data_IF_618987448264
#
_entry.id   IF_618987448264
#
_cell.length_a   1.000
_cell.length_b   1.000
_cell.length_c   1.000
_cell.angle_alpha   90.00
_cell.angle_beta   90.00
_cell.angle_gamma   90.00
#
_symmetry.space_group_name_H-M   'P 1'
#
loop_
_entity.id
_entity.type
_entity.pdbx_description
1 polymer ?
#
# COMPACT_ATOMS: atom_id res chain seq x y z
N UNK A 1 0.24 -1.08 22.59
CA UNK A 1 1.02 -1.68 21.44
C UNK A 1 0.57 -3.05 21.61
N UNK A 2 0.13 -3.60 20.33
CA UNK A 2 -0.10 -4.90 20.31
C UNK A 2 0.96 -5.67 20.83
N UNK A 3 0.51 -6.99 21.55
CA UNK A 3 1.43 -7.83 22.41
C UNK A 3 2.52 -8.45 21.27
N UNK A 4 3.71 -8.31 22.21
CA UNK A 4 4.85 -8.86 21.03
C UNK A 4 5.26 -10.42 21.20
N UNK A 5 5.21 -10.82 20.11
CA UNK A 5 5.68 -11.93 20.02
C UNK A 5 5.96 -13.03 21.13
N UNK A 6 7.27 -12.33 21.67
CA UNK A 6 7.68 -13.14 22.84
C UNK A 6 6.33 -12.81 23.78
N UNK A 7 5.30 -11.98 24.32
CA UNK A 7 4.60 -11.98 25.22
C UNK A 7 3.43 -12.81 24.79
N UNK A 8 3.14 -13.27 23.49
CA UNK A 8 1.64 -13.96 23.02
C UNK A 8 2.70 -15.67 22.92
N UNK A 9 4.14 -15.97 23.35
CA UNK A 9 4.69 -17.37 23.39
C UNK A 9 4.98 -17.34 25.32
N UNK A 10 4.74 -16.93 25.36
CA UNK A 10 4.77 -16.63 27.11
C UNK A 10 3.60 -17.35 27.76
N UNK A 11 2.61 -16.77 27.08
CA UNK A 11 1.21 -16.55 27.32
C UNK A 11 0.56 -17.67 27.12
N UNK A 12 1.07 -18.20 26.13
CA UNK A 12 0.42 -19.62 25.36
C UNK A 12 1.59 -20.58 24.88
N UNK A 13 2.58 -20.65 26.23
CA UNK A 13 3.75 -21.55 26.17
C UNK A 13 3.19 -23.02 26.14
N UNK A 14 2.05 -23.42 27.64
CA UNK A 14 1.24 -24.81 27.31
C UNK A 14 0.52 -25.11 26.19
N UNK A 15 -0.25 -24.36 25.15
CA UNK A 15 -0.13 -24.87 24.07
C UNK A 15 1.17 -25.08 22.91
N UNK A 16 2.07 -24.29 23.03
CA UNK A 16 2.80 -24.06 22.04
C UNK A 16 3.65 -25.69 22.54
N UNK A 17 3.91 -25.67 23.55
CA UNK A 17 4.82 -26.88 24.11
C UNK A 17 4.08 -28.33 23.25
N UNK A 18 2.87 -28.18 23.23
CA UNK A 18 1.93 -29.59 23.37
C UNK A 18 1.80 -29.65 21.35
N UNK A 19 2.51 -28.73 21.04
CA UNK A 19 2.70 -28.83 19.26
C UNK A 19 3.43 -30.33 18.69
N UNK A 20 3.04 -31.21 17.93
CA UNK A 20 3.66 -31.99 17.98
C UNK A 20 4.70 -31.55 16.77
N UNK A 21 5.16 -30.87 15.65
CA UNK A 21 6.10 -30.25 15.19
C UNK A 21 6.21 -28.57 15.31
N UNK A 22 7.25 -28.27 14.79
CA UNK A 22 7.74 -26.88 14.66
C UNK A 22 6.83 -26.15 13.43
N UNK A 23 6.81 -26.42 12.72
CA UNK A 23 5.56 -25.58 11.70
C UNK A 23 4.05 -26.35 11.90
N UNK A 24 3.68 -26.54 12.66
CA UNK A 24 2.64 -26.46 13.58
C UNK A 24 2.35 -25.36 14.89
N UNK A 25 3.77 -25.60 14.97
CA UNK A 25 3.96 -24.49 16.68
C UNK A 25 4.19 -22.96 15.87
N UNK A 26 4.88 -22.84 14.55
CA UNK A 26 5.00 -21.49 14.01
C UNK A 26 3.44 -21.18 13.70
N UNK A 27 2.76 -22.22 12.51
CA UNK A 27 1.70 -21.60 12.58
C UNK A 27 0.24 -21.40 13.42
N UNK A 28 0.59 -21.71 14.93
CA UNK A 28 -0.22 -21.13 15.86
C UNK A 28 0.06 -20.14 16.56
N UNK A 29 1.65 -19.75 16.09
CA UNK A 29 2.13 -18.20 16.73
C UNK A 29 1.66 -17.27 16.17
N UNK A 30 1.68 -17.40 14.51
CA UNK A 30 0.94 -16.53 13.38
C UNK A 30 -0.41 -16.65 13.62
N UNK A 31 -1.28 -17.15 14.02
CA UNK A 31 -2.63 -17.60 13.88
C UNK A 31 -2.81 -16.66 15.57
N UNK A 32 -2.19 -16.69 16.82
CA UNK A 32 -2.17 -16.31 17.91
C UNK A 32 -1.98 -14.64 17.75
N UNK A 33 -0.94 -14.40 16.91
CA UNK A 33 -0.80 -13.17 16.77
C UNK A 33 -1.24 -12.46 15.87
N UNK A 34 -2.43 -13.14 15.26
CA UNK A 34 -3.30 -12.46 14.47
C UNK A 34 -4.24 -12.23 15.10
N UNK A 35 -4.87 -13.23 15.85
CA UNK A 35 -5.92 -13.03 16.88
C UNK A 35 -6.04 -11.64 18.23
N UNK A 36 -4.12 -11.50 18.63
CA UNK A 36 -4.07 -10.53 19.28
C UNK A 36 -4.25 -9.63 18.64
N UNK A 37 -3.53 -9.16 17.73
CA UNK A 37 -3.93 -8.18 16.67
C UNK A 37 -5.54 -7.59 16.82
N UNK A 38 -6.36 -8.22 16.20
CA UNK A 38 -7.32 -8.03 16.09
C UNK A 38 -8.21 -7.83 17.54
N UNK A 39 -7.64 -7.89 18.49
CA UNK A 39 -8.28 -7.90 19.63
C UNK A 39 -8.06 -6.41 20.19
N UNK A 40 -6.03 -6.13 19.65
CA UNK A 40 -6.08 -5.15 20.21
C UNK A 40 -6.97 -3.82 19.35
N UNK A 41 -7.30 -3.97 17.76
CA UNK A 41 -7.61 -3.43 17.39
C UNK A 41 -9.48 -2.98 17.38
N UNK A 42 -10.23 -3.88 18.06
CA UNK A 42 -11.16 -4.05 18.51
C UNK A 42 -11.47 -2.68 19.67
N UNK A 43 -10.30 -2.99 20.55
CA UNK A 43 -10.59 -1.77 21.40
C UNK A 43 -10.59 -0.84 21.18
N UNK A 44 -9.29 -0.45 20.15
CA UNK A 44 -9.35 1.13 19.80
C UNK A 44 -10.17 1.50 19.05
N UNK A 45 -10.96 0.85 18.30
CA UNK A 45 -12.42 1.03 17.77
C UNK A 45 -13.27 1.40 18.33
N UNK A 46 -13.46 0.88 19.21
CA UNK A 46 -15.07 1.52 20.21
C UNK A 46 -13.89 3.18 20.81
N UNK A 47 -12.84 3.30 21.00
CA UNK A 47 -12.15 4.55 21.02
C UNK A 47 -12.60 6.08 20.03
N UNK A 48 -12.30 5.20 18.68
CA UNK A 48 -12.03 5.88 17.34
C UNK A 48 -14.04 5.81 17.13
N UNK A 49 -14.84 5.18 17.27
CA UNK A 49 -16.17 5.25 17.24
C UNK A 49 -17.06 6.49 17.96
N UNK A 50 -16.30 6.87 18.59
CA UNK A 50 -16.91 8.16 19.50
C UNK A 50 -16.73 9.06 18.91
N UNK A 51 -15.50 9.33 17.98
CA UNK A 51 -15.05 10.75 17.26
C UNK A 51 -15.48 10.30 15.64
N UNK A 52 -16.07 9.41 15.21
CA UNK A 52 -16.45 8.60 13.98
C UNK A 52 -17.67 8.15 14.17
N UNK A 53 -18.35 8.30 14.46
CA UNK A 53 -19.71 7.06 14.80
C UNK A 53 -20.01 6.20 13.29
N UNK A 54 -19.95 6.96 12.44
CA UNK A 54 -20.33 6.12 11.09
C UNK A 54 -19.32 4.87 11.17
N UNK A 55 -18.25 4.37 11.67
CA UNK A 55 -16.82 3.77 11.41
C UNK A 55 -17.55 2.20 12.17
N UNK A 56 -17.67 1.62 11.32
CA UNK A 56 -18.12 -0.12 11.72
C UNK A 56 -17.29 -1.26 12.01
N UNK A 57 -15.87 -1.09 11.23
CA UNK A 57 -14.94 -2.28 11.06
C UNK A 57 -13.62 -1.37 10.85
N UNK A 58 -12.53 -1.70 11.00
CA UNK A 58 -11.25 -1.45 10.48
C UNK A 58 -10.95 -2.30 9.58
N UNK A 59 -11.47 -3.47 9.20
CA UNK A 59 -11.99 -4.35 8.12
C UNK A 59 -12.18 -3.77 6.99
N UNK A 60 -11.56 -4.00 5.82
CA UNK A 60 -11.99 -3.63 4.23
C UNK A 60 -11.93 -4.80 3.36
N UNK A 61 -13.45 -4.71 2.60
CA UNK A 61 -13.43 -5.87 1.73
C UNK A 61 -12.50 -6.16 0.93
N UNK A 62 -11.38 -5.24 0.51
CA UNK A 62 -10.41 -5.52 -0.08
C UNK A 62 -8.83 -5.37 0.89
N UNK A 63 -8.12 -5.82 0.17
CA UNK A 63 -6.87 -6.11 1.21
C UNK A 63 -5.98 -3.92 1.44
N UNK A 64 -6.06 -3.81 2.55
CA UNK A 64 -5.58 -2.65 3.02
C UNK A 64 -4.74 -2.62 4.04
N UNK A 65 -3.16 -1.87 3.56
CA UNK A 65 -2.14 -1.21 4.91
C UNK A 65 -2.30 0.08 5.23
N UNK A 66 -2.33 0.33 6.12
CA UNK A 66 -1.92 1.84 6.46
C UNK A 66 -0.42 1.55 6.83
N UNK A 67 0.37 2.33 6.77
CA UNK A 67 1.81 2.99 6.64
C UNK A 67 1.73 4.69 8.16
N UNK A 68 2.34 4.29 9.19
CA UNK A 68 2.17 5.22 10.34
C UNK A 68 3.69 5.92 9.99
N UNK A 69 4.28 6.81 9.13
CA UNK A 69 5.10 7.38 8.83
C UNK A 69 5.59 9.11 9.43
N UNK A 70 6.24 9.29 10.16
CA UNK A 70 6.89 10.52 10.50
C UNK A 70 7.25 11.55 8.71
N UNK A 71 7.06 12.54 9.35
CA UNK A 71 7.91 13.85 7.93
C UNK A 71 9.12 13.85 7.61
N UNK A 72 9.39 13.38 6.30
CA UNK A 72 10.64 13.78 6.02
C UNK A 72 11.14 12.01 5.87
N UNK A 73 10.39 10.82 6.47
CA UNK A 73 11.22 9.42 6.03
C UNK A 73 11.28 9.30 5.03
N UNK A 74 10.55 9.93 3.90
CA UNK A 74 10.84 9.12 2.35
C UNK A 74 9.30 8.45 2.33
N UNK A 75 8.19 8.89 2.50
CA UNK A 75 6.98 8.49 2.27
C UNK A 75 6.29 8.23 0.90
N UNK A 76 7.22 8.94 -0.05
CA UNK A 76 6.77 8.38 -1.38
C UNK A 76 7.76 7.74 -1.96
N UNK A 77 8.97 7.66 -1.71
CA UNK A 77 9.81 6.61 -2.00
C UNK A 77 9.41 5.25 -1.72
N UNK A 78 8.90 5.04 -0.18
CA UNK A 78 7.88 3.36 -0.10
C UNK A 78 6.89 3.87 -0.96
N UNK A 79 5.69 4.64 -1.36
CA UNK A 79 4.70 4.66 -1.70
C UNK A 79 5.53 3.98 -3.59
N UNK A 80 6.41 4.57 -4.14
CA UNK A 80 7.75 3.60 -5.05
C UNK A 80 7.51 2.30 -5.12
N UNK A 81 8.31 1.90 -3.53
CA UNK A 81 8.75 0.82 -3.72
C UNK A 81 7.63 -0.15 -3.45
N UNK A 82 5.88 0.06 -3.16
CA UNK A 82 5.30 -0.77 -3.20
C UNK A 82 4.45 -0.86 -4.63
N UNK A 83 4.67 0.26 -5.48
CA UNK A 83 4.24 -0.18 -6.77
C UNK A 83 4.82 -0.74 -7.81
N UNK A 84 6.76 -0.55 -7.46
CA UNK A 84 7.53 -1.13 -8.14
C UNK A 84 7.13 -3.28 -7.53
N UNK A 85 7.24 -3.13 -6.08
CA UNK A 85 7.28 -4.77 -5.68
C UNK A 85 5.82 -5.13 -6.41
N UNK A 86 4.61 -4.67 -6.76
CA UNK A 86 3.27 -4.74 -7.05
C UNK A 86 3.57 -5.08 -8.43
N UNK A 87 4.08 -4.64 -9.20
CA UNK A 87 4.31 -4.09 -10.40
C UNK A 87 5.36 -5.19 -10.98
N UNK A 88 6.72 -5.90 -10.48
CA UNK A 88 7.46 -7.02 -10.48
C UNK A 88 6.79 -8.26 -10.04
N UNK A 89 6.43 -8.83 -8.59
CA UNK A 89 5.65 -9.81 -8.22
C UNK A 89 4.33 -10.19 -8.88
N UNK A 90 3.37 -9.15 -8.66
CA UNK A 90 1.72 -9.10 -9.07
C UNK A 90 1.53 -8.96 -10.58
N UNK A 91 2.50 -8.99 -11.47
CA UNK A 91 2.18 -8.29 -12.77
C UNK A 91 1.00 -6.87 -12.78
N UNK A 92 0.84 -6.42 -11.67
CA UNK A 92 -0.21 -5.56 -11.68
C UNK A 92 0.77 -3.92 -12.27
N UNK A 93 -0.04 -3.28 -13.26
CA UNK A 93 0.20 -2.24 -14.08
C UNK A 93 -0.09 -1.42 -13.82
N UNK A 94 -1.79 -1.24 -13.44
CA UNK A 94 -2.69 0.07 -13.34
C UNK A 94 -2.76 0.41 -11.53
N UNK A 95 -2.02 1.69 -11.62
CA UNK A 95 -2.09 1.97 -10.23
C UNK A 95 -2.65 3.36 -10.32
N UNK A 96 -3.17 3.85 -8.71
CA UNK A 96 -4.12 4.58 -8.75
C UNK A 96 -3.55 5.49 -7.52
N UNK A 97 -3.51 6.97 -7.38
CA UNK A 97 -2.56 7.86 -6.49
C UNK A 97 -3.35 8.91 -5.77
N UNK A 98 -4.14 8.83 -5.04
CA UNK A 98 -4.44 10.53 -4.54
C UNK A 98 -3.81 11.18 -3.48
N UNK A 99 -3.62 12.51 -4.09
CA UNK A 99 -3.29 13.46 -3.18
C UNK A 99 -4.04 14.23 -2.66
N UNK A 100 -3.67 14.67 -1.36
CA UNK A 100 -4.45 15.62 -0.45
C UNK A 100 -4.74 17.47 -1.17
N UNK A 101 -3.43 17.34 -1.79
CA UNK A 101 -3.66 19.20 -2.31
C UNK A 101 -2.41 19.19 -3.65
N UNK A 102 -2.84 20.40 -4.06
CA UNK A 102 -1.88 20.60 -5.47
C UNK A 102 -0.70 20.55 -5.16
N UNK A 103 0.00 20.73 -4.07
CA UNK A 103 1.54 21.27 -4.07
C UNK A 103 1.75 19.69 -4.09
N UNK A 104 1.41 18.62 -2.91
CA UNK A 104 1.76 17.10 -3.38
C UNK A 104 1.16 16.46 -4.33
N UNK A 105 0.28 16.94 -5.07
CA UNK A 105 -0.07 16.31 -6.22
C UNK A 105 1.06 16.98 -7.50
N UNK A 106 1.33 18.09 -7.52
CA UNK A 106 2.24 18.46 -8.65
C UNK A 106 3.66 17.79 -8.23
N UNK A 107 4.14 17.71 -6.89
CA UNK A 107 5.78 16.68 -6.15
C UNK A 107 5.28 15.77 -6.49
N UNK A 108 4.08 14.15 -6.72
CA UNK A 108 4.05 13.15 -6.98
C UNK A 108 4.10 13.23 -8.50
N UNK A 109 3.58 13.92 -9.23
CA UNK A 109 3.56 14.38 -10.48
C UNK A 109 5.34 13.69 -11.36
N UNK A 110 6.24 14.60 -10.44
CA UNK A 110 7.11 14.70 -10.73
C UNK A 110 8.77 13.72 -10.55
N UNK A 111 7.66 13.51 -9.25
CA UNK A 111 8.89 12.46 -8.11
C UNK A 111 8.19 11.07 -9.17
N UNK A 112 7.06 10.98 -9.65
CA UNK A 112 7.26 9.84 -10.27
C UNK A 112 7.27 9.33 -11.38
N UNK A 113 7.37 10.43 -12.74
CA UNK A 113 7.65 10.44 -13.99
C UNK A 113 8.71 11.09 -14.14
N UNK A 114 9.56 12.20 -13.40
CA UNK A 114 10.95 12.54 -13.95
C UNK A 114 12.05 12.23 -13.90
N UNK A 115 12.72 11.03 -14.62
CA UNK A 115 13.98 10.75 -14.88
C UNK A 115 15.18 10.97 -14.30
N UNK A 116 15.13 12.68 -14.59
CA UNK A 116 16.09 13.52 -14.76
C UNK A 116 16.37 14.03 -12.74
N UNK A 117 15.22 14.20 -12.26
CA UNK A 117 15.03 14.36 -11.05
C UNK A 117 16.12 13.80 -10.23
N UNK A 118 16.64 13.82 -9.15
CA UNK A 118 17.04 13.04 -8.34
C UNK A 118 16.10 12.39 -7.04
N UNK A 119 15.02 12.72 -7.41
CA UNK A 119 14.15 12.26 -6.54
C UNK A 119 13.38 11.56 -7.27
N UNK A 120 13.11 11.10 -8.19
CA UNK A 120 12.82 10.31 -9.14
C UNK A 120 12.62 8.66 -8.20
N UNK A 121 11.29 8.28 -7.97
CA UNK A 121 11.36 7.32 -7.17
C UNK A 121 12.02 5.62 -7.04
N UNK A 122 11.72 5.82 -8.68
CA UNK A 122 11.88 4.50 -9.51
C UNK A 122 13.45 4.28 -9.85
N UNK A 123 14.28 5.24 -9.64
CA UNK A 123 15.73 5.16 -10.04
C UNK A 123 16.49 4.13 -9.79
N UNK A 124 17.49 3.32 -10.34
CA UNK A 124 17.87 2.16 -10.49
C UNK A 124 17.27 0.76 -10.63
N UNK A 125 16.00 0.91 -10.98
CA UNK A 125 15.22 -0.30 -11.42
C UNK A 125 14.76 -0.13 -12.77
N UNK A 126 15.21 -1.46 -13.46
CA UNK A 126 15.57 -2.14 -14.49
C UNK A 126 14.37 -2.02 -15.68
N UNK A 127 13.30 -2.17 -14.68
CA UNK A 127 11.79 -2.52 -15.13
C UNK A 127 11.01 -0.73 -15.57
N UNK A 128 12.04 -0.11 -14.87
CA UNK A 128 11.15 1.50 -14.75
C UNK A 128 12.15 2.35 -15.63
N UNK A 129 13.43 2.15 -16.17
CA UNK A 129 14.01 2.99 -17.30
C UNK A 129 13.39 3.84 -18.22
N UNK A 130 12.39 3.42 -18.53
CA UNK A 130 11.30 4.05 -19.71
C UNK A 130 10.30 4.36 -18.05
N UNK A 131 9.81 5.43 -17.64
CA UNK A 131 9.02 5.83 -16.97
C UNK A 131 7.64 5.46 -16.50
N UNK A 132 6.94 5.42 -15.99
CA UNK A 132 5.53 5.20 -16.01
C UNK A 132 5.04 6.52 -16.65
N UNK A 133 3.90 5.95 -16.97
CA UNK A 133 2.60 6.70 -18.06
C UNK A 133 1.86 7.22 -16.80
N UNK A 134 2.31 8.75 -16.75
CA UNK A 134 1.08 9.64 -15.83
C UNK A 134 -0.20 9.81 -16.35
N UNK A 135 -1.52 9.66 -15.88
CA UNK A 135 -2.73 10.23 -16.05
C UNK A 135 -2.94 11.16 -15.06
N UNK A 136 -3.88 12.02 -15.45
CA UNK A 136 -4.35 12.92 -14.67
C UNK A 136 -5.13 13.60 -14.88
N UNK A 137 -5.82 14.60 -14.24
CA UNK A 137 -7.30 15.20 -14.77
C UNK A 137 -7.27 16.54 -15.96
N UNK A 138 -5.75 16.55 -16.20
CA UNK A 138 -6.14 17.57 -17.65
C UNK A 138 -5.23 16.47 -18.95
N UNK A 139 -4.82 15.33 -18.75
CA UNK A 139 -4.49 14.14 -19.85
C UNK A 139 -5.49 13.10 -20.00
N UNK A 140 -6.66 13.24 -19.09
CA UNK A 140 -7.40 11.95 -18.64
C UNK A 140 -8.50 11.66 -20.08
N UNK A 141 -8.81 12.68 -20.43
CA UNK A 141 -9.78 12.21 -21.75
C UNK A 141 -9.12 12.27 -23.01
N UNK A 142 -8.18 12.56 -23.38
CA UNK A 142 -7.54 12.44 -24.31
C UNK A 142 -7.00 10.98 -24.54
N UNK A 143 -6.79 10.47 -23.05
CA UNK A 143 -6.22 8.99 -22.60
C UNK A 143 -7.13 7.63 -23.11
N UNK A 144 -8.28 8.64 -22.58
CA UNK A 144 -9.66 7.93 -22.91
C UNK A 144 -10.24 7.15 -24.20
N UNK A 145 -9.87 8.42 -25.05
CA UNK A 145 -9.61 8.62 -26.49
C UNK A 145 -8.90 7.00 -27.43
N UNK A 146 -7.80 7.41 -26.88
CA UNK A 146 -6.28 6.62 -27.03
C UNK A 146 -6.79 5.11 -26.74
N UNK A 147 -7.21 5.07 -26.17
CA UNK A 147 -7.15 3.74 -25.15
C UNK A 147 -8.27 3.01 -26.22
N UNK A 148 -9.28 3.63 -26.23
CA UNK A 148 -10.20 2.80 -26.78
C UNK A 148 -9.98 2.39 -28.73
N UNK A 149 -8.85 3.14 -29.04
CA UNK A 149 -8.04 2.51 -30.19
C UNK A 149 -7.06 2.08 -30.22
N UNK A 150 -6.51 2.19 -29.05
CA UNK A 150 -4.96 0.52 -29.26
C UNK A 150 -5.84 -0.33 -28.26
N UNK A 151 -6.13 -1.64 -29.14
CA UNK A 151 -6.17 -3.15 -29.19
C UNK A 151 -5.53 -3.41 -27.58
N UNK A 152 -6.15 -4.06 -26.74
CA UNK A 152 -5.48 -4.88 -26.07
C UNK A 152 -4.20 -5.73 -26.10
N UNK A 153 -3.25 -5.44 -26.77
CA UNK A 153 -2.20 -5.85 -27.01
C UNK A 153 -0.98 -5.23 -25.76
N UNK A 154 -0.47 -6.35 -24.91
CA UNK A 154 0.36 -6.29 -24.53
C UNK A 154 1.80 -5.28 -24.40
N UNK A 155 1.23 -4.11 -23.68
CA UNK A 155 2.10 -2.76 -23.48
C UNK A 155 2.61 -3.44 -21.95
N UNK A 156 3.69 -3.72 -21.82
CA UNK A 156 3.87 -3.55 -20.31
C UNK A 156 4.41 -2.77 -19.89
N UNK A 157 3.55 -1.19 -19.74
CA UNK A 157 3.88 -0.30 -19.37
C UNK A 157 3.03 0.00 -17.73
N UNK A 158 3.71 0.79 -17.20
CA UNK A 158 3.26 0.92 -15.96
C UNK A 158 2.16 2.18 -16.17
N UNK A 159 0.97 2.37 -15.97
CA UNK A 159 0.46 3.55 -15.64
C UNK A 159 -0.22 3.85 -14.48
N UNK A 160 0.09 4.69 -13.84
CA UNK A 160 -0.28 5.79 -12.51
C UNK A 160 -1.19 7.16 -13.17
N UNK A 161 -2.68 6.54 -11.88
CA UNK A 161 -3.43 7.71 -12.38
C UNK A 161 -3.50 8.47 -11.19
N UNK A 162 -3.15 9.74 -10.80
CA UNK A 162 -2.46 11.10 -9.97
C UNK A 162 -3.93 11.72 -9.95
N UNK A 163 -4.79 11.61 -9.10
CA UNK A 163 -5.79 12.39 -8.99
C UNK A 163 -5.67 13.41 -7.55
N UNK A 164 -6.28 14.72 -7.38
CA UNK A 164 -6.51 15.23 -6.53
C UNK A 164 -7.81 15.70 -5.32
N UNK A 165 -7.70 15.33 -4.16
CA UNK A 165 -9.17 15.22 -3.74
C UNK A 165 -9.78 16.48 -3.64
N UNK A 166 -8.95 17.50 -3.61
CA UNK A 166 -9.95 18.58 -3.24
C UNK A 166 -10.08 19.27 -4.59
N UNK A 167 -10.30 18.70 -5.79
CA UNK A 167 -11.51 19.34 -7.14
C UNK A 167 -12.43 18.23 -6.78
#
# INVERSE_FOLDING_TARGET
NPMTTEQICADHAAELDACPTNDKRQALIEKLASTAAKEFYREDLAAVRQLCPTLTSFERDFPSVCFALATGIGKTRLMGACIAYLHYEKGISNFFVMAPNLTIYNKLKDDLSNTSSPKYVFRGLDRFVTPPRIIDGDNYENFRMTRDQLSWTESNEVIINVFNISK
#
